data_IF_204835957360
#
_entry.id   IF_204835957360
#
_cell.length_a   1.000
_cell.length_b   1.000
_cell.length_c   1.000
_cell.angle_alpha   90.00
_cell.angle_beta   90.00
_cell.angle_gamma   90.00
#
_symmetry.space_group_name_H-M   'P 1'
#
loop_
_entity.id
_entity.type
_entity.pdbx_description
1 polymer ?
#
# COMPACT_ATOMS: atom_id res chain seq x y z
N UNK A 1 -12.47 -93.81 17.59
CA UNK A 1 -11.59 -93.77 18.94
C UNK A 1 -11.59 -92.00 18.95
N UNK A 2 -12.15 -91.89 19.79
CA UNK A 2 -12.00 -90.64 20.88
C UNK A 2 -10.80 -89.96 20.60
N UNK A 3 -10.50 -88.86 21.11
CA UNK A 3 -10.36 -87.84 22.17
C UNK A 3 -10.48 -86.00 21.66
N UNK A 4 -11.39 -85.75 21.84
CA UNK A 4 -10.96 -84.81 23.31
C UNK A 4 -9.99 -83.89 23.20
N UNK A 5 -9.80 -82.72 23.00
CA UNK A 5 -9.47 -81.46 23.98
C UNK A 5 -9.78 -79.53 23.56
N UNK A 6 -9.83 -79.41 24.59
CA UNK A 6 -10.64 -78.09 25.08
C UNK A 6 -9.76 -76.78 24.43
N UNK A 7 -9.91 -76.26 23.43
CA UNK A 7 -9.50 -74.70 23.34
C UNK A 7 -9.51 -73.47 24.57
N UNK A 8 -8.57 -73.12 25.08
CA UNK A 8 -8.75 -71.92 25.99
C UNK A 8 -8.80 -70.59 24.89
N UNK A 9 -9.92 -69.90 24.78
CA UNK A 9 -9.81 -68.53 24.29
C UNK A 9 -8.62 -68.06 25.42
N UNK A 10 -7.52 -67.42 25.09
CA UNK A 10 -6.97 -65.42 25.41
C UNK A 10 -6.89 -64.79 24.77
N UNK A 11 -8.40 -64.10 25.06
CA UNK A 11 -8.08 -62.42 24.19
C UNK A 11 -7.28 -61.98 24.58
N UNK A 12 -6.34 -60.90 23.84
CA UNK A 12 -5.49 -60.18 23.76
C UNK A 12 -6.07 -58.58 23.58
N UNK A 13 -6.92 -58.07 24.45
CA UNK A 13 -7.36 -56.73 24.32
C UNK A 13 -5.95 -55.63 23.69
N UNK A 14 -5.55 -55.53 22.65
CA UNK A 14 -4.77 -54.20 21.86
C UNK A 14 -5.51 -52.63 22.34
N UNK A 15 -5.46 -52.45 23.59
CA UNK A 15 -5.66 -50.93 23.81
C UNK A 15 -4.82 -49.88 22.91
N UNK A 16 -5.34 -49.43 21.58
CA UNK A 16 -4.54 -48.16 21.06
C UNK A 16 -4.93 -46.92 21.64
N UNK A 17 -3.72 -47.02 22.36
CA UNK A 17 -3.82 -45.31 23.29
C UNK A 17 -3.08 -44.33 22.05
N UNK A 18 -4.41 -43.87 21.21
CA UNK A 18 -4.42 -42.39 20.39
C UNK A 18 -3.39 -41.92 20.96
N UNK A 19 -1.76 -41.32 20.70
CA UNK A 19 -0.98 -40.43 21.16
C UNK A 19 -1.06 -39.15 20.57
N UNK A 20 -2.43 -38.54 20.69
CA UNK A 20 -1.97 -36.85 20.14
C UNK A 20 -1.20 -36.17 20.92
N UNK A 21 0.01 -36.07 19.98
CA UNK A 21 1.26 -35.69 19.85
C UNK A 21 0.46 -33.90 20.20
N UNK A 22 0.52 -33.08 20.88
CA UNK A 22 0.86 -31.87 20.72
C UNK A 22 1.17 -31.17 19.61
N UNK A 23 0.39 -30.53 18.42
CA UNK A 23 1.18 -29.79 17.10
C UNK A 23 1.88 -28.77 18.13
N UNK A 24 3.32 -28.56 17.67
CA UNK A 24 3.79 -27.73 18.71
C UNK A 24 3.50 -26.46 17.45
N UNK A 25 3.24 -25.33 18.52
CA UNK A 25 3.09 -23.97 17.64
C UNK A 25 4.27 -23.60 16.81
N UNK A 26 3.73 -23.59 15.51
CA UNK A 26 4.30 -23.07 14.09
C UNK A 26 4.89 -21.93 14.61
N UNK A 27 6.18 -21.79 14.90
CA UNK A 27 6.57 -20.61 15.10
C UNK A 27 6.76 -19.85 13.70
N UNK A 28 6.02 -18.42 14.11
CA UNK A 28 6.27 -17.27 12.84
C UNK A 28 7.32 -16.82 12.82
N UNK A 29 7.83 -17.21 11.77
CA UNK A 29 9.15 -16.65 10.89
C UNK A 29 9.24 -15.20 11.32
N UNK A 30 10.16 -14.78 12.06
CA UNK A 30 10.52 -13.28 12.72
C UNK A 30 10.62 -13.03 10.74
N UNK A 31 10.32 -11.57 10.80
CA UNK A 31 10.65 -11.07 9.27
C UNK A 31 11.11 -9.96 9.42
N UNK A 32 11.95 -9.04 8.87
CA UNK A 32 12.79 -8.00 8.74
C UNK A 32 12.46 -7.21 7.81
N UNK A 33 12.66 -5.94 8.17
CA UNK A 33 12.29 -4.81 6.62
C UNK A 33 13.61 -4.40 6.12
N UNK A 34 13.33 -4.71 5.06
CA UNK A 34 15.16 -3.87 4.19
C UNK A 34 14.23 -2.82 3.88
N UNK A 35 14.63 -2.00 4.03
CA UNK A 35 14.83 -0.15 3.29
C UNK A 35 15.72 0.18 2.41
N UNK A 36 14.91 0.71 1.26
CA UNK A 36 15.57 1.08 0.22
C UNK A 36 15.47 2.59 0.21
N UNK A 37 16.66 3.73 -0.07
CA UNK A 37 16.27 4.96 -0.19
C UNK A 37 16.14 5.20 -1.73
N UNK A 38 15.23 6.16 -1.92
CA UNK A 38 15.09 6.54 -3.64
C UNK A 38 15.62 7.58 -3.53
N UNK A 39 16.52 7.90 -4.69
CA UNK A 39 17.51 9.06 -5.03
C UNK A 39 16.56 9.86 -6.03
N UNK A 40 16.47 11.00 -6.44
CA UNK A 40 16.51 12.11 -5.41
C UNK A 40 15.70 12.14 -4.02
N UNK A 41 15.99 12.83 -3.33
CA UNK A 41 15.46 12.87 -1.90
C UNK A 41 13.96 13.39 -2.28
N UNK A 42 13.89 14.63 -2.87
CA UNK A 42 13.04 15.10 -3.23
C UNK A 42 12.40 15.29 -5.00
N UNK A 43 11.07 15.50 -5.20
CA UNK A 43 11.14 15.71 -6.42
C UNK A 43 9.75 16.94 -6.78
N UNK A 44 10.16 17.80 -7.57
CA UNK A 44 9.05 18.55 -7.79
C UNK A 44 8.48 18.36 -8.85
N UNK A 45 6.76 18.72 -8.49
CA UNK A 45 5.72 17.96 -9.62
C UNK A 45 4.99 19.16 -9.93
N UNK A 46 4.31 19.24 -11.02
CA UNK A 46 3.66 20.34 -11.59
C UNK A 46 2.73 19.77 -12.91
N UNK A 47 1.08 19.78 -12.51
CA UNK A 47 0.04 19.69 -13.07
C UNK A 47 -0.56 20.56 -13.51
N UNK A 48 -0.84 21.14 -14.67
CA UNK A 48 -1.38 22.45 -14.77
C UNK A 48 -1.03 23.43 -13.74
N UNK A 49 -2.07 23.94 -13.01
CA UNK A 49 -2.37 25.02 -11.99
C UNK A 49 -1.71 23.89 -10.68
N UNK A 50 -1.67 22.81 -10.60
CA UNK A 50 -1.54 22.48 -9.11
C UNK A 50 0.08 22.01 -9.25
N UNK A 51 1.20 22.40 -8.36
CA UNK A 51 2.24 22.60 -8.19
C UNK A 51 2.76 21.57 -7.19
N UNK A 52 3.60 20.91 -6.74
CA UNK A 52 3.73 19.89 -5.77
C UNK A 52 5.08 19.16 -5.30
N UNK A 53 5.65 18.39 -3.86
CA UNK A 53 6.72 17.77 -4.34
C UNK A 53 6.26 16.40 -3.37
N UNK A 54 7.09 15.57 -3.90
CA UNK A 54 7.16 14.45 -3.33
C UNK A 54 8.12 14.38 -2.55
N UNK A 55 8.54 13.60 -1.54
CA UNK A 55 9.04 13.70 -0.38
C UNK A 55 9.16 12.50 -0.07
N UNK A 56 10.15 12.11 1.05
CA UNK A 56 10.41 11.05 1.97
C UNK A 56 10.39 9.36 1.16
N UNK A 57 10.72 9.62 -0.01
CA UNK A 57 10.82 8.15 -1.01
C UNK A 57 11.31 7.17 -0.33
N UNK A 58 10.77 5.98 -0.23
CA UNK A 58 11.75 4.69 0.09
C UNK A 58 10.88 3.61 -0.18
N UNK A 59 11.63 2.42 -0.74
CA UNK A 59 10.87 0.92 -0.91
C UNK A 59 11.49 0.50 0.17
N UNK A 60 10.51 -0.24 0.81
CA UNK A 60 10.27 -1.37 1.80
C UNK A 60 10.21 -2.77 1.49
N UNK A 61 10.89 -4.18 1.56
CA UNK A 61 10.72 -5.23 1.18
C UNK A 61 10.72 -5.97 2.84
N UNK A 62 9.56 -6.29 2.51
CA UNK A 62 9.55 -7.59 4.01
C UNK A 62 9.93 -8.99 3.80
N UNK A 63 11.14 -9.27 4.52
CA UNK A 63 11.69 -10.71 4.62
C UNK A 63 11.63 -11.38 5.60
N UNK A 64 11.42 -12.63 5.38
CA UNK A 64 11.93 -13.48 6.61
C UNK A 64 13.40 -14.02 6.75
N UNK A 65 13.04 -13.66 8.38
CA UNK A 65 14.89 -13.38 9.13
C UNK A 65 14.78 -15.22 8.51
N UNK A 66 16.18 -15.52 8.33
CA UNK A 66 16.93 -17.10 8.19
C UNK A 66 16.87 -17.18 6.63
N UNK A 67 15.66 -17.03 5.99
CA UNK A 67 15.23 -18.01 4.97
C UNK A 67 15.54 -16.68 4.10
N UNK A 68 15.51 -15.07 4.13
CA UNK A 68 15.64 -14.50 3.45
C UNK A 68 14.29 -14.57 2.21
N UNK A 69 13.39 -15.13 2.34
CA UNK A 69 12.32 -15.47 1.21
C UNK A 69 11.42 -14.02 1.62
N UNK A 70 10.73 -13.16 0.26
CA UNK A 70 9.63 -12.45 1.13
C UNK A 70 8.35 -12.70 1.68
N UNK A 71 8.30 -12.06 2.45
CA UNK A 71 6.89 -12.65 3.53
C UNK A 71 6.00 -12.20 2.78
N UNK A 72 6.71 -10.48 2.55
CA UNK A 72 5.03 -9.68 2.01
C UNK A 72 6.05 -8.50 0.46
N UNK A 73 5.20 -8.49 -0.84
CA UNK A 73 5.33 -7.39 -1.62
C UNK A 73 6.48 -6.15 -1.35
N UNK A 74 7.40 -6.03 -1.76
CA UNK A 74 7.87 -4.66 -1.76
C UNK A 74 6.50 -3.27 -2.01
N UNK A 75 6.86 -2.32 -1.12
CA UNK A 75 6.03 -1.27 -1.49
C UNK A 75 7.30 0.00 -1.45
N UNK A 76 6.69 0.72 -2.91
CA UNK A 76 7.31 2.30 -2.56
C UNK A 76 6.29 3.19 -1.68
N UNK A 77 6.77 3.83 -0.72
CA UNK A 77 5.82 5.12 -0.16
C UNK A 77 6.61 6.06 -0.20
N UNK A 78 5.97 7.13 0.54
CA UNK A 78 6.47 8.84 0.35
C UNK A 78 5.70 9.55 0.44
N UNK A 79 5.46 10.88 0.59
CA UNK A 79 4.83 11.75 0.96
C UNK A 79 4.30 13.07 -0.30
N UNK A 80 3.69 13.51 -0.50
CA UNK A 80 3.17 14.05 -1.39
C UNK A 80 2.44 15.11 -1.03
N UNK A 81 3.15 16.56 -1.02
CA UNK A 81 2.16 17.71 -0.92
C UNK A 81 1.73 18.36 -2.12
N UNK A 82 0.94 19.00 -2.19
CA UNK A 82 -0.14 19.67 -3.15
C UNK A 82 -0.14 20.66 -3.53
N UNK A 83 0.10 21.94 -3.85
CA UNK A 83 -0.54 23.28 -3.73
C UNK A 83 -1.60 23.72 -5.11
N UNK A 84 -2.82 24.27 -5.38
CA UNK A 84 -3.42 24.94 -6.11
C UNK A 84 -3.21 26.35 -6.57
N UNK A 85 -2.47 26.59 -7.31
CA UNK A 85 -1.94 27.77 -7.49
C UNK A 85 -2.81 28.95 -8.29
N UNK A 86 -4.01 28.22 -8.88
CA UNK A 86 -5.26 29.12 -9.29
C UNK A 86 -5.81 30.13 -8.63
N UNK A 87 -6.38 31.14 -8.86
CA UNK A 87 -7.17 32.29 -7.73
C UNK A 87 -8.86 31.49 -8.02
N UNK A 88 -9.34 31.10 -9.22
CA UNK A 88 -10.80 30.97 -8.93
C UNK A 88 -11.15 29.26 -9.41
N UNK A 89 -10.49 28.52 -9.41
CA UNK A 89 -10.67 26.98 -9.77
C UNK A 89 -10.24 26.43 -8.48
N UNK A 90 -10.98 24.95 -8.22
CA UNK A 90 -10.93 23.70 -7.10
C UNK A 90 -10.36 23.15 -7.75
N UNK A 91 -9.71 22.45 -7.37
CA UNK A 91 -9.03 21.08 -8.17
C UNK A 91 -9.24 19.75 -7.00
N UNK A 92 -10.11 18.78 -7.70
CA UNK A 92 -10.14 17.65 -7.04
C UNK A 92 -9.28 16.67 -7.27
N UNK A 93 -8.37 15.69 -6.04
CA UNK A 93 -7.65 14.67 -7.08
C UNK A 93 -8.38 13.21 -7.00
N UNK A 94 -8.78 12.75 -7.99
CA UNK A 94 -9.70 11.67 -8.24
C UNK A 94 -8.60 10.11 -8.09
N UNK A 95 -7.69 10.16 -7.98
CA UNK A 95 -6.46 8.97 -8.03
C UNK A 95 -5.24 9.32 -9.01
N UNK A 96 -4.30 8.34 -9.49
CA UNK A 96 -2.92 8.02 -9.46
C UNK A 96 -2.66 6.98 -9.64
N UNK A 97 -1.79 6.80 -10.83
CA UNK A 97 -0.77 5.65 -11.08
C UNK A 97 0.61 6.04 -11.49
N UNK A 98 1.36 4.76 -10.82
CA UNK A 98 2.72 4.60 -11.02
C UNK A 98 3.03 4.12 -12.08
N UNK A 99 4.38 4.05 -12.69
CA UNK A 99 5.47 3.10 -13.90
C UNK A 99 6.35 2.88 -13.25
N UNK A 100 7.28 2.18 -13.36
CA UNK A 100 8.56 1.81 -13.28
C UNK A 100 9.17 1.62 -14.48
N UNK A 101 10.19 2.33 -14.66
CA UNK A 101 11.08 2.35 -15.95
C UNK A 101 12.38 1.96 -16.16
N UNK A 102 12.46 0.73 -16.78
CA UNK A 102 13.97 0.19 -16.83
C UNK A 102 15.13 1.21 -17.37
N UNK A 103 16.41 0.74 -17.76
CA UNK A 103 17.54 1.27 -18.44
C UNK A 103 17.21 1.05 -19.62
N UNK A 104 16.49 0.42 -20.19
CA UNK A 104 15.79 0.39 -21.68
C UNK A 104 14.67 1.07 -22.25
N UNK A 105 14.45 1.82 -20.98
CA UNK A 105 13.00 2.93 -21.09
C UNK A 105 11.59 2.06 -21.44
N UNK A 106 11.48 0.54 -21.13
CA UNK A 106 10.41 -0.32 -20.84
C UNK A 106 9.73 -0.31 -19.50
N UNK A 107 8.70 -0.46 -19.47
CA UNK A 107 7.78 -0.76 -18.08
C UNK A 107 8.15 -2.11 -17.83
N UNK A 108 8.49 -1.70 -16.03
CA UNK A 108 8.89 -3.01 -15.54
C UNK A 108 7.58 -3.29 -14.97
N UNK A 109 7.53 -4.82 -15.27
CA UNK A 109 5.58 -5.15 -14.57
C UNK A 109 5.59 -5.70 -13.15
N UNK A 110 4.94 -5.74 -12.98
CA UNK A 110 4.54 -6.21 -11.41
C UNK A 110 3.96 -7.76 -11.47
N UNK A 111 4.25 -8.37 -10.50
CA UNK A 111 4.33 -10.26 -10.40
C UNK A 111 3.04 -10.33 -10.95
N UNK A 112 1.80 -9.54 -10.99
CA UNK A 112 0.71 -9.98 -11.68
C UNK A 112 0.39 -9.51 -13.17
N UNK A 113 1.78 -8.85 -13.66
CA UNK A 113 1.74 -8.61 -14.90
C UNK A 113 1.14 -7.10 -15.03
N UNK A 114 0.82 -6.34 -14.36
CA UNK A 114 0.85 -5.04 -14.21
C UNK A 114 1.93 -3.87 -14.40
N UNK A 115 1.59 -2.64 -15.35
CA UNK A 115 2.89 -2.32 -15.59
C UNK A 115 2.38 -0.58 -15.23
N UNK A 116 1.14 -0.61 -14.83
CA UNK A 116 0.72 1.27 -14.38
C UNK A 116 -0.22 0.65 -12.61
N UNK A 117 0.46 0.57 -11.91
CA UNK A 117 -0.65 0.14 -10.76
C UNK A 117 -1.01 1.29 -10.03
N UNK A 118 -2.34 1.72 -9.14
CA UNK A 118 -3.11 2.15 -9.04
C UNK A 118 -2.14 3.11 -7.89
N UNK A 119 -2.23 4.45 -7.56
CA UNK A 119 -1.20 4.75 -6.41
C UNK A 119 -2.64 4.93 -5.15
N UNK A 120 -2.71 4.62 -3.93
CA UNK A 120 -3.26 4.64 -2.87
C UNK A 120 -2.20 6.41 -2.86
N UNK A 121 -3.37 6.93 -2.56
CA UNK A 121 -3.10 8.44 -2.00
C UNK A 121 -4.26 8.93 -0.93
N UNK A 122 -3.35 8.33 0.24
CA UNK A 122 -4.13 8.71 1.74
C UNK A 122 -3.82 10.36 2.28
N UNK A 123 -5.46 10.43 2.53
CA UNK A 123 -5.14 11.95 3.21
C UNK A 123 -4.52 11.70 4.97
N UNK A 124 -3.50 13.10 4.78
CA UNK A 124 -2.70 12.82 6.36
C UNK A 124 -3.30 14.09 7.06
N UNK A 125 -4.68 14.42 6.34
CA UNK A 125 -5.61 15.20 7.61
C UNK A 125 -6.94 15.69 8.02
N UNK A 126 -7.48 16.16 8.81
CA UNK A 126 -9.30 16.30 8.81
C UNK A 126 -9.20 17.33 8.06
N UNK A 127 -10.47 16.75 6.54
CA UNK A 127 -11.03 17.64 5.39
C UNK A 127 -11.43 16.74 4.21
N UNK A 128 -11.91 16.99 3.31
CA UNK A 128 -11.56 16.01 2.20
C UNK A 128 -10.18 16.47 1.24
N UNK A 129 -9.31 15.74 1.52
CA UNK A 129 -7.89 16.13 1.38
C UNK A 129 -8.32 15.39 -0.53
N UNK A 130 -8.53 15.15 -0.73
CA UNK A 130 -8.84 15.39 -2.07
C UNK A 130 -9.48 16.68 -3.03
N UNK A 131 -9.79 17.89 -2.30
CA UNK A 131 -10.15 19.18 -2.90
C UNK A 131 -9.39 19.88 -2.21
N UNK A 132 -8.66 21.08 -3.52
CA UNK A 132 -8.02 21.83 -3.18
C UNK A 132 -8.54 23.22 -4.07
N UNK A 133 -9.17 23.89 -3.00
CA UNK A 133 -9.46 25.14 -3.58
C UNK A 133 -8.69 26.01 -3.66
N UNK A 134 -8.99 27.08 -4.27
CA UNK A 134 -7.91 27.72 -4.99
C UNK A 134 -6.97 28.93 -3.71
N UNK A 135 -5.56 28.88 -3.99
CA UNK A 135 -4.36 29.03 -3.23
C UNK A 135 -4.28 27.53 -1.99
N UNK A 136 -5.00 26.94 -2.16
CA UNK A 136 -4.97 25.51 -0.72
C UNK A 136 -4.02 24.84 -0.86
N UNK A 137 -3.12 24.31 0.03
CA UNK A 137 -2.52 23.24 0.11
C UNK A 137 -2.70 21.73 0.65
N UNK A 138 -2.50 20.94 0.14
CA UNK A 138 -2.74 19.23 1.13
C UNK A 138 -1.40 18.22 1.54
N UNK A 139 -1.42 17.42 2.08
CA UNK A 139 0.20 16.66 1.82
C UNK A 139 -0.86 15.22 2.13
N UNK A 140 -0.44 14.40 1.47
CA UNK A 140 -1.02 12.86 1.25
C UNK A 140 0.63 12.13 1.49
N UNK A 141 -0.24 10.37 1.81
CA UNK A 141 0.76 9.40 2.00
C UNK A 141 0.58 9.07 0.73
N UNK A 142 1.37 8.40 -0.29
CA UNK A 142 2.01 7.79 -1.34
C UNK A 142 2.05 6.46 -0.72
N UNK A 143 1.17 5.42 -1.32
CA UNK A 143 1.24 3.63 -0.78
C UNK A 143 1.51 3.19 -2.19
N UNK A 144 2.44 2.23 -3.12
CA UNK A 144 2.30 1.48 -4.18
C UNK A 144 3.30 0.44 -4.36
N UNK A 145 2.35 -0.41 -4.92
CA UNK A 145 3.44 -1.67 -5.45
C UNK A 145 4.49 -1.36 -6.27
N UNK A 146 5.59 -2.19 -5.56
CA UNK A 146 6.91 -1.74 -5.73
C UNK A 146 7.48 -3.60 -7.05
N UNK A 147 7.84 -3.29 -8.03
CA UNK A 147 8.46 -4.59 -8.41
C UNK A 147 9.46 -5.14 -7.98
N UNK A 148 9.55 -6.51 -7.59
CA UNK A 148 10.80 -6.67 -7.00
C UNK A 148 11.71 -7.01 -7.80
N UNK A 149 11.75 -7.38 -9.09
CA UNK A 149 12.35 -7.57 -10.13
C UNK A 149 13.24 -6.12 -10.27
N UNK A 150 12.98 -5.10 -10.38
CA UNK A 150 13.80 -4.15 -10.06
C UNK A 150 14.61 -3.63 -9.14
N UNK A 151 14.52 -4.41 -7.93
CA UNK A 151 15.62 -4.56 -6.71
C UNK A 151 16.56 -5.08 -7.07
N UNK A 152 16.32 -6.62 -8.21
CA UNK A 152 16.95 -7.46 -8.06
C UNK A 152 17.69 -7.30 -9.09
N UNK A 153 17.27 -6.66 -10.18
CA UNK A 153 18.58 -6.47 -11.25
C UNK A 153 19.14 -4.99 -11.00
N UNK A 154 18.85 -4.00 -10.50
CA UNK A 154 18.60 -2.52 -10.16
C UNK A 154 18.86 -1.95 -11.62
N UNK A 155 17.72 -2.92 -11.93
CA UNK A 155 17.38 -1.86 -13.59
C UNK A 155 16.50 -0.41 -13.47
N UNK A 156 16.05 -0.47 -12.16
CA UNK A 156 15.43 0.61 -12.25
C UNK A 156 16.09 1.96 -12.67
N UNK A 157 15.49 2.84 -14.15
CA UNK A 157 15.98 3.97 -14.45
C UNK A 157 14.61 5.04 -14.47
N UNK A 158 13.85 4.96 -13.71
CA UNK A 158 12.88 6.12 -13.72
C UNK A 158 11.14 5.77 -13.08
N UNK A 159 10.77 6.01 -12.09
CA UNK A 159 9.36 6.48 -11.50
C UNK A 159 8.66 7.31 -12.25
N UNK A 160 7.71 7.01 -13.15
CA UNK A 160 6.59 8.00 -13.18
C UNK A 160 5.51 8.15 -12.30
N UNK A 161 4.79 8.92 -11.91
CA UNK A 161 3.72 9.54 -11.15
C UNK A 161 2.53 10.13 -11.93
N UNK A 162 1.70 9.75 -12.15
CA UNK A 162 0.34 10.17 -12.81
C UNK A 162 -0.70 10.41 -12.12
N UNK A 163 -1.53 11.88 -12.17
CA UNK A 163 -1.56 11.99 -10.75
C UNK A 163 -3.61 12.91 -12.16
N UNK A 164 -4.26 12.16 -11.62
CA UNK A 164 -5.50 12.56 -12.18
C UNK A 164 -6.36 13.95 -11.42
N UNK A 165 -6.96 15.04 -11.79
CA UNK A 165 -7.86 15.90 -11.36
C UNK A 165 -8.19 16.31 -12.06
N UNK A 166 -9.68 16.69 -11.81
CA UNK A 166 -11.12 17.19 -12.01
C UNK A 166 -11.15 18.49 -11.46
N UNK A 167 -10.76 19.90 -12.38
CA UNK A 167 -11.29 20.90 -12.11
C UNK A 167 -13.25 21.33 -12.10
N UNK A 168 -13.17 21.92 -11.27
CA UNK A 168 -14.15 22.59 -10.72
C UNK A 168 -13.76 24.12 -10.84
N UNK A 169 -15.61 25.10 -11.39
CA UNK A 169 -14.64 26.38 -10.62
C UNK A 169 -15.38 26.73 -9.35
N UNK A 170 -14.51 27.31 -8.83
CA UNK A 170 -14.54 27.87 -7.02
C UNK A 170 -15.53 28.93 -6.94
N UNK A 171 -16.86 28.78 -6.51
CA UNK A 171 -17.90 29.77 -6.21
C UNK A 171 -18.30 29.54 -4.60
N UNK A 172 -18.09 31.28 -4.08
CA UNK A 172 -17.71 31.20 -2.60
C UNK A 172 -19.34 31.69 -2.83
N UNK A 173 -20.69 31.01 -1.84
CA UNK A 173 -21.59 31.35 -2.07
C UNK A 173 -21.99 32.07 -0.21
N UNK A 174 -22.63 32.92 -0.30
CA UNK A 174 -22.81 33.33 1.42
C UNK A 174 -24.10 33.50 1.16
N UNK A 175 -24.38 32.80 2.49
CA UNK A 175 -26.35 32.88 3.16
C UNK A 175 -26.53 33.89 3.81
N UNK A 176 -27.45 34.83 3.67
CA UNK A 176 -27.86 35.87 4.82
C UNK A 176 -29.06 35.02 5.13
N UNK A 177 -29.29 35.44 6.64
CA UNK A 177 -30.47 35.59 7.48
C UNK A 177 -30.74 35.95 8.51
N UNK A 178 -31.77 36.63 8.78
CA UNK A 178 -32.16 37.45 9.89
C UNK A 178 -32.62 36.65 10.85
N UNK A 179 -32.66 36.89 12.21
CA UNK A 179 -32.35 36.39 13.23
C UNK A 179 -33.06 37.27 14.08
N UNK A 180 -34.35 36.82 14.90
CA UNK A 180 -34.94 37.97 16.13
C UNK A 180 -34.83 37.02 17.35
N UNK A 181 -34.53 37.37 18.37
CA UNK A 181 -34.14 37.40 19.40
C UNK A 181 -35.53 37.52 20.59
N UNK A 182 -36.61 37.10 20.43
CA UNK A 182 -37.46 37.31 21.24
C UNK A 182 -37.18 37.26 22.65
N UNK A 183 -36.85 38.18 23.35
CA UNK A 183 -37.11 38.49 25.18
C UNK A 183 -38.51 38.85 25.24
N UNK A 184 -38.43 37.75 27.06
CA UNK A 184 -39.69 38.57 27.77
C UNK A 184 -39.43 39.62 28.88
#
# INVERSE_FOLDING_TARGET
MLMKSLLVALGAACAMLAACTPQAPSAIAAVNDKVYTVTPDSMKVKAGIVVGEVTDMKVTERVEEGSGRVAVPAKLTGKLSLKNTSSDQTMRLIGGKISYIDMQGKPIVLEDNRTAPSVQVGATGYGSADRLDPGQASSHTLDAEFPVAALKAKSLKEVRLELAFIPSQFREETLNFTVSIGGQ
#
